data_IF_828797688883
#
_entry.id   IF_828797688883
#
_cell.length_a   1.000
_cell.length_b   1.000
_cell.length_c   1.000
_cell.angle_alpha   90.00
_cell.angle_beta   90.00
_cell.angle_gamma   90.00
#
_symmetry.space_group_name_H-M   'P 1'
#
loop_
_entity.id
_entity.type
_entity.pdbx_description
1 polymer ?
#
# COMPACT_ATOMS: atom_id res chain seq x y z
N UNK A 1 4.62 9.71 -45.16
CA UNK A 1 4.43 10.77 -45.69
C UNK A 1 3.09 10.46 -46.41
N UNK A 2 3.47 10.29 -47.72
CA UNK A 2 2.60 10.08 -48.79
C UNK A 2 1.13 9.03 -48.87
N UNK A 3 0.93 8.37 -47.95
CA UNK A 3 0.13 7.41 -47.72
C UNK A 3 -1.26 7.86 -46.90
N UNK A 4 -1.08 9.02 -45.60
CA UNK A 4 -1.96 9.29 -44.93
C UNK A 4 -2.49 10.49 -45.32
N UNK A 5 -1.82 11.52 -46.04
CA UNK A 5 -2.66 12.19 -46.96
C UNK A 5 -3.96 11.91 -48.40
N UNK A 6 -3.33 10.49 -48.78
CA UNK A 6 -4.25 10.50 -50.10
C UNK A 6 -5.43 9.91 -49.50
N UNK A 7 -5.63 9.18 -47.97
CA UNK A 7 -6.82 8.55 -47.07
C UNK A 7 -7.89 9.63 -47.15
N UNK A 8 -7.45 11.23 -46.53
CA UNK A 8 -8.39 12.18 -46.14
C UNK A 8 -8.87 12.34 -47.61
N UNK A 9 -8.08 12.64 -49.28
CA UNK A 9 -8.69 13.06 -50.23
C UNK A 9 -9.60 11.89 -50.74
N UNK A 10 -9.85 10.69 -50.36
CA UNK A 10 -10.89 9.61 -51.16
C UNK A 10 -12.25 9.83 -50.26
N UNK A 11 -12.44 10.35 -49.37
CA UNK A 11 -13.69 10.47 -48.32
C UNK A 11 -14.93 11.68 -48.83
N UNK A 12 -14.25 12.74 -49.80
CA UNK A 12 -14.83 13.44 -50.10
C UNK A 12 -15.75 13.69 -51.65
N UNK A 13 -15.41 12.16 -52.59
CA UNK A 13 -15.60 12.08 -53.85
C UNK A 13 -15.86 10.33 -54.24
N UNK A 14 -17.64 10.32 -54.11
CA UNK A 14 -18.03 9.26 -55.20
C UNK A 14 -18.83 8.06 -53.98
N UNK A 15 -19.57 7.51 -54.64
CA UNK A 15 -20.61 7.15 -53.64
C UNK A 15 -20.62 5.15 -53.35
N UNK A 16 -20.37 4.76 -52.03
CA UNK A 16 -20.62 3.26 -51.72
C UNK A 16 -19.79 2.49 -51.37
N UNK A 17 -18.79 2.95 -50.61
CA UNK A 17 -17.98 1.91 -50.66
C UNK A 17 -17.40 2.20 -48.72
N UNK A 18 -17.72 0.79 -47.74
CA UNK A 18 -17.59 1.36 -46.49
C UNK A 18 -15.66 1.57 -46.55
N UNK A 19 -15.26 2.08 -45.66
CA UNK A 19 -13.84 2.42 -45.98
C UNK A 19 -13.56 1.09 -44.59
N UNK A 20 -12.22 -0.10 -45.22
CA UNK A 20 -11.97 -0.79 -44.48
C UNK A 20 -10.95 -0.58 -43.56
N UNK A 21 -10.78 -0.91 -41.96
CA UNK A 21 -10.58 -0.14 -40.87
C UNK A 21 -9.15 -0.92 -41.26
N UNK A 22 -7.74 0.11 -41.49
CA UNK A 22 -6.36 -0.29 -41.21
C UNK A 22 -6.36 -1.25 -40.42
N UNK A 23 -5.43 -2.02 -40.67
CA UNK A 23 -4.87 -3.66 -39.28
C UNK A 23 -4.45 -3.00 -38.62
N UNK A 24 -3.95 -1.79 -38.40
CA UNK A 24 -2.90 -1.28 -37.16
C UNK A 24 -4.13 -0.79 -36.39
N UNK A 25 -4.99 -0.29 -36.84
CA UNK A 25 -6.07 0.27 -35.79
C UNK A 25 -6.81 -0.80 -35.34
N UNK A 26 -7.16 -2.09 -35.98
CA UNK A 26 -7.63 -3.53 -35.42
C UNK A 26 -6.81 -3.94 -33.66
N UNK A 27 -5.75 -4.09 -34.17
CA UNK A 27 -4.95 -4.35 -33.08
C UNK A 27 -4.38 -3.25 -31.92
N UNK A 28 -4.59 -2.10 -32.21
CA UNK A 28 -4.77 -1.56 -31.35
C UNK A 28 -5.69 -1.28 -30.01
N UNK A 29 -7.13 -1.36 -30.64
CA UNK A 29 -8.49 -1.22 -30.17
C UNK A 29 -8.84 -2.87 -29.12
N UNK A 30 -8.04 -3.67 -29.64
CA UNK A 30 -7.47 -5.02 -28.85
C UNK A 30 -6.67 -4.92 -27.74
N UNK A 31 -6.17 -4.14 -27.73
CA UNK A 31 -5.01 -4.19 -26.31
C UNK A 31 -5.10 -3.27 -25.46
N UNK A 32 -6.10 -2.38 -25.52
CA UNK A 32 -7.06 -0.98 -24.62
C UNK A 32 -8.41 -1.53 -24.47
N UNK A 33 -8.13 -2.33 -22.76
CA UNK A 33 -9.90 -2.59 -22.34
C UNK A 33 -10.44 -1.26 -21.82
N UNK A 34 -11.51 -1.15 -22.83
CA UNK A 34 -11.95 0.75 -22.26
C UNK A 34 -12.37 1.71 -23.12
N UNK A 35 -11.55 1.69 -24.34
CA UNK A 35 -11.97 2.01 -25.34
C UNK A 35 -13.24 1.64 -25.92
N UNK A 36 -14.69 1.46 -25.76
CA UNK A 36 -15.80 1.25 -26.36
C UNK A 36 -16.06 2.84 -26.57
N UNK A 37 -15.68 3.50 -28.18
CA UNK A 37 -15.94 4.44 -28.52
C UNK A 37 -17.38 4.27 -29.07
N UNK A 38 -18.67 5.06 -27.96
CA UNK A 38 -19.69 4.72 -28.10
C UNK A 38 -20.29 5.40 -29.51
N UNK A 39 -20.57 4.96 -30.34
CA UNK A 39 -20.94 5.40 -31.84
C UNK A 39 -22.01 6.34 -31.31
N UNK A 40 -22.02 7.70 -30.73
CA UNK A 40 -22.85 8.72 -30.86
C UNK A 40 -22.19 10.18 -31.98
N UNK A 41 -21.80 9.65 -33.02
CA UNK A 41 -21.67 10.60 -33.70
C UNK A 41 -22.88 10.71 -34.22
N UNK A 42 -23.44 11.99 -33.49
CA UNK A 42 -25.13 12.39 -33.65
C UNK A 42 -25.25 12.33 -35.24
N UNK A 43 -26.51 11.59 -35.97
CA UNK A 43 -26.96 11.39 -36.95
C UNK A 43 -27.39 12.97 -37.19
N UNK A 44 -26.77 14.54 -37.54
CA UNK A 44 -27.53 15.94 -38.19
C UNK A 44 -27.87 15.13 -39.19
N UNK A 45 -29.24 15.17 -39.16
CA UNK A 45 -30.46 14.91 -39.97
C UNK A 45 -29.62 15.42 -41.29
N UNK A 46 -30.03 13.78 -42.01
CA UNK A 46 -30.17 13.69 -43.74
C UNK A 46 -31.23 14.77 -44.19
N UNK A 47 -30.18 16.13 -44.39
CA UNK A 47 -31.19 17.44 -45.21
C UNK A 47 -30.07 16.83 -46.56
N UNK A 48 -31.26 16.98 -47.97
CA UNK A 48 -30.45 16.63 -48.93
C UNK A 48 -30.11 18.19 -49.83
N UNK A 49 -29.31 19.22 -49.26
CA UNK A 49 -28.75 20.56 -49.45
C UNK A 49 -27.68 20.18 -48.84
N UNK A 50 -26.70 20.33 -50.06
CA UNK A 50 -25.18 20.30 -49.77
C UNK A 50 -24.74 21.28 -48.94
N UNK A 51 -24.08 21.76 -47.78
CA UNK A 51 -23.94 22.37 -47.19
C UNK A 51 -23.19 23.37 -47.82
N UNK A 52 -23.20 24.96 -47.27
CA UNK A 52 -22.43 26.04 -47.77
C UNK A 52 -21.26 25.76 -47.65
N UNK A 53 -20.04 26.46 -48.45
CA UNK A 53 -18.66 26.45 -48.46
C UNK A 53 -17.98 26.77 -46.74
N UNK A 54 -18.74 27.67 -45.68
CA UNK A 54 -18.48 27.89 -44.58
C UNK A 54 -18.39 26.79 -43.72
N UNK A 55 -18.99 25.64 -43.69
CA UNK A 55 -19.23 24.89 -42.87
C UNK A 55 -18.51 23.80 -42.68
N UNK A 56 -17.88 23.42 -44.18
CA UNK A 56 -16.67 22.46 -44.66
C UNK A 56 -15.35 23.03 -43.90
N UNK A 57 -15.38 24.12 -44.03
CA UNK A 57 -13.99 24.92 -43.06
C UNK A 57 -14.40 24.01 -41.42
N UNK A 58 -15.62 24.33 -40.65
CA UNK A 58 -15.58 24.16 -39.28
C UNK A 58 -15.98 22.28 -39.60
N UNK A 59 -15.85 21.49 -40.17
CA UNK A 59 -15.92 19.96 -40.19
C UNK A 59 -14.32 19.77 -40.00
N UNK A 60 -13.84 20.15 -41.13
CA UNK A 60 -12.65 20.10 -41.44
C UNK A 60 -11.41 20.66 -40.23
N UNK A 61 -12.17 21.62 -39.66
CA UNK A 61 -11.18 22.01 -38.45
C UNK A 61 -11.71 20.97 -37.12
N UNK A 62 -12.82 20.78 -36.64
CA UNK A 62 -12.89 19.61 -36.03
C UNK A 62 -12.23 18.67 -36.33
N UNK A 63 -12.28 17.64 -37.38
CA UNK A 63 -11.61 16.79 -37.42
C UNK A 63 -9.76 16.67 -37.56
N UNK A 64 -9.51 17.57 -37.87
CA UNK A 64 -8.18 18.01 -37.86
C UNK A 64 -7.65 17.67 -36.36
N UNK A 65 -8.30 18.53 -35.56
CA UNK A 65 -8.36 19.27 -33.61
C UNK A 65 -8.55 17.44 -33.92
N UNK A 66 -9.79 17.15 -33.77
CA UNK A 66 -9.34 15.25 -33.34
C UNK A 66 -8.23 14.67 -33.53
N UNK A 67 -8.13 14.83 -35.19
CA UNK A 67 -7.11 13.81 -35.37
C UNK A 67 -5.29 14.29 -34.91
N UNK A 68 -5.07 15.48 -34.70
CA UNK A 68 -4.08 15.88 -33.79
C UNK A 68 -4.07 15.56 -32.53
N UNK A 69 -5.33 15.75 -31.82
CA UNK A 69 -5.44 15.27 -30.52
C UNK A 69 -5.21 13.42 -30.17
N UNK A 70 -6.21 13.46 -31.54
CA UNK A 70 -5.25 11.45 -31.61
C UNK A 70 -3.73 11.55 -31.96
N UNK A 71 -3.36 12.41 -32.78
CA UNK A 71 -1.61 11.89 -33.06
C UNK A 71 -0.68 12.39 -31.69
N UNK A 72 -1.15 13.77 -31.03
CA UNK A 72 -0.28 14.30 -29.25
C UNK A 72 -0.83 12.45 -28.27
N UNK A 73 -1.73 12.36 -28.86
CA UNK A 73 -2.27 11.34 -27.59
C UNK A 73 -1.42 9.75 -27.82
N UNK A 74 -1.78 9.66 -29.23
CA UNK A 74 -0.45 8.66 -30.16
C UNK A 74 1.04 8.90 -29.86
N UNK A 75 1.56 9.91 -29.89
CA UNK A 75 2.92 10.17 -29.89
C UNK A 75 3.27 10.41 -28.56
N UNK A 76 2.06 10.75 -27.70
CA UNK A 76 2.25 10.64 -26.41
C UNK A 76 2.58 9.12 -25.75
N UNK A 77 1.59 8.31 -26.48
CA UNK A 77 1.66 6.98 -26.02
C UNK A 77 2.67 6.25 -26.67
N UNK A 78 3.07 6.55 -28.03
CA UNK A 78 4.29 5.98 -28.40
C UNK A 78 5.71 6.57 -28.10
N UNK A 79 5.66 7.86 -28.15
CA UNK A 79 6.86 8.42 -27.40
C UNK A 79 7.53 8.65 -26.22
N UNK A 80 6.32 8.33 -25.52
CA UNK A 80 6.56 7.81 -23.91
C UNK A 80 6.56 6.77 -23.43
N UNK A 81 6.62 5.40 -24.17
CA UNK A 81 7.32 4.26 -24.18
C UNK A 81 8.83 4.05 -23.74
N UNK A 82 9.53 4.93 -24.20
CA UNK A 82 11.27 5.44 -23.87
C UNK A 82 11.09 5.14 -22.08
N UNK A 83 11.29 4.28 -21.20
CA UNK A 83 11.53 4.32 -19.97
C UNK A 83 10.45 4.55 -19.23
N UNK A 84 9.56 3.36 -18.67
CA UNK A 84 9.04 4.07 -17.24
C UNK A 84 9.49 4.91 -16.42
N UNK A 85 11.12 4.78 -15.95
CA UNK A 85 11.99 4.87 -15.41
C UNK A 85 12.71 6.51 -15.53
N UNK A 86 11.93 7.22 -16.23
CA UNK A 86 12.03 8.66 -16.70
C UNK A 86 10.14 9.32 -16.57
N UNK A 87 9.50 8.69 -15.83
CA UNK A 87 8.43 9.08 -15.22
C UNK A 87 8.09 9.49 -14.19
N UNK A 88 7.75 10.93 -13.77
CA UNK A 88 7.67 12.06 -12.60
C UNK A 88 8.97 12.66 -12.32
N UNK A 89 10.00 12.66 -13.20
CA UNK A 89 11.21 13.29 -13.27
C UNK A 89 10.97 15.24 -13.70
N UNK A 90 11.78 15.68 -13.07
CA UNK A 90 11.53 17.26 -13.72
C UNK A 90 11.76 17.44 -15.24
N UNK A 91 12.96 16.42 -15.87
CA UNK A 91 13.03 16.73 -17.45
C UNK A 91 11.55 15.62 -18.34
N UNK A 92 10.90 14.81 -17.27
CA UNK A 92 9.25 14.73 -17.53
C UNK A 92 8.16 15.78 -17.57
N UNK A 93 8.56 16.09 -16.42
CA UNK A 93 7.57 17.72 -16.27
C UNK A 93 7.60 18.60 -17.53
N UNK A 94 8.81 19.20 -17.97
CA UNK A 94 9.40 20.20 -18.72
C UNK A 94 8.80 19.45 -20.51
N UNK A 95 9.30 18.10 -20.54
CA UNK A 95 8.34 17.21 -21.82
C UNK A 95 6.82 17.47 -22.06
N UNK A 96 5.88 17.06 -20.90
CA UNK A 96 4.75 17.74 -20.86
C UNK A 96 4.18 18.91 -21.12
N UNK A 97 5.30 19.79 -20.27
CA UNK A 97 5.09 21.16 -20.49
C UNK A 97 4.77 21.70 -22.14
N UNK A 98 5.90 21.27 -22.40
CA UNK A 98 6.39 21.59 -24.15
C UNK A 98 4.78 21.51 -24.99
N UNK A 99 4.50 19.70 -24.78
CA UNK A 99 3.62 19.28 -25.65
C UNK A 99 2.35 20.02 -25.05
N UNK A 100 1.90 20.45 -23.95
CA UNK A 100 0.26 20.67 -23.74
C UNK A 100 0.09 22.24 -24.57
N UNK A 101 -0.96 22.64 -24.82
CA UNK A 101 -1.39 24.03 -25.36
C UNK A 101 -2.00 24.65 -24.70
N UNK A 102 -1.20 25.42 -24.03
CA UNK A 102 -1.33 26.29 -22.59
C UNK A 102 -1.03 27.27 -23.58
N UNK A 103 -0.61 28.26 -24.45
CA UNK A 103 -0.18 29.84 -25.07
C UNK A 103 -1.71 30.10 -25.23
N UNK A 104 -2.97 29.17 -25.24
CA UNK A 104 -4.31 29.38 -24.96
C UNK A 104 -5.02 30.37 -24.28
N UNK A 105 -4.15 30.28 -23.29
CA UNK A 105 -4.81 30.56 -21.73
C UNK A 105 -4.36 32.12 -21.54
N UNK A 106 -5.14 31.89 -20.34
CA UNK A 106 -4.99 33.35 -19.66
C UNK A 106 -3.56 33.55 -18.39
N UNK A 107 -2.94 34.59 -18.62
CA UNK A 107 -1.57 34.11 -17.42
C UNK A 107 -1.61 33.91 -16.41
N UNK A 108 -2.74 34.52 -15.68
CA UNK A 108 -3.57 33.75 -14.18
C UNK A 108 -3.60 32.12 -14.50
N UNK A 109 -4.26 31.90 -15.04
CA UNK A 109 -5.22 30.41 -16.09
C UNK A 109 -4.12 29.25 -16.08
N UNK A 110 -2.92 29.78 -17.19
CA UNK A 110 -1.30 29.32 -17.10
C UNK A 110 -0.73 28.86 -16.31
N UNK A 111 -0.76 29.53 -15.26
CA UNK A 111 0.00 29.61 -14.02
C UNK A 111 -0.49 28.40 -13.04
N UNK A 112 -1.82 28.59 -13.11
CA UNK A 112 -2.57 27.87 -12.33
C UNK A 112 -2.51 26.05 -12.56
N UNK A 113 -2.41 26.02 -14.20
CA UNK A 113 -2.30 24.82 -15.08
C UNK A 113 -0.92 24.47 -14.73
N UNK A 114 0.34 25.02 -14.86
CA UNK A 114 0.94 24.63 -14.60
C UNK A 114 1.54 23.98 -13.24
N UNK A 115 1.26 24.86 -12.19
CA UNK A 115 1.04 24.60 -10.66
C UNK A 115 0.60 23.36 -10.73
N UNK A 116 -0.88 22.95 -11.01
CA UNK A 116 -1.54 21.41 -11.11
C UNK A 116 -0.32 20.40 -12.00
N UNK A 117 -0.28 20.73 -12.97
CA UNK A 117 0.45 19.91 -13.41
C UNK A 117 2.10 19.12 -12.62
N UNK A 118 2.69 20.45 -11.82
CA UNK A 118 3.77 19.93 -11.49
C UNK A 118 3.25 19.74 -9.78
N UNK A 119 2.42 19.25 -9.37
CA UNK A 119 1.89 18.26 -7.91
C UNK A 119 1.40 17.44 -8.88
N UNK A 120 0.86 17.12 -9.75
CA UNK A 120 0.07 16.05 -10.32
C UNK A 120 2.20 15.19 -10.54
N UNK A 121 2.90 15.40 -11.44
CA UNK A 121 4.29 15.07 -11.39
C UNK A 121 4.79 14.25 -10.20
N UNK A 122 4.93 15.56 -8.89
CA UNK A 122 5.09 14.82 -7.43
C UNK A 122 4.46 13.79 -7.19
N UNK A 123 3.03 13.97 -7.13
CA UNK A 123 1.86 12.57 -6.64
C UNK A 123 2.21 11.29 -7.61
N UNK A 124 2.67 11.44 -8.36
CA UNK A 124 3.22 10.38 -9.61
C UNK A 124 4.32 9.72 -8.77
N UNK A 125 5.25 10.78 -8.98
CA UNK A 125 6.58 9.92 -8.01
C UNK A 125 6.44 9.39 -6.96
N UNK A 126 6.26 10.12 -5.99
CA UNK A 126 5.70 9.85 -4.83
C UNK A 126 4.79 8.13 -4.39
N UNK A 127 4.07 8.22 -5.28
CA UNK A 127 2.92 7.07 -5.37
C UNK A 127 3.72 5.94 -5.95
N UNK A 128 4.88 6.27 -7.39
CA UNK A 128 5.25 5.11 -8.55
C UNK A 128 6.65 4.98 -8.84
N UNK A 129 7.22 5.64 -8.08
CA UNK A 129 8.72 5.72 -8.67
C UNK A 129 9.22 4.17 -8.45
N UNK A 130 9.86 3.54 -9.66
CA UNK A 130 10.28 2.51 -9.21
C UNK A 130 11.70 1.89 -8.29
N UNK A 131 12.04 2.91 -7.96
CA UNK A 131 13.44 3.00 -7.04
C UNK A 131 12.69 4.23 -5.66
N UNK A 132 11.68 3.24 -5.01
CA UNK A 132 11.15 3.67 -3.71
C UNK A 132 10.03 4.24 -3.62
N UNK A 133 9.35 4.32 -4.26
CA UNK A 133 8.00 4.96 -4.21
C UNK A 133 6.95 4.74 -3.48
N UNK A 134 6.35 4.68 -2.40
CA UNK A 134 5.30 5.05 -1.41
C UNK A 134 4.42 3.17 -1.89
N UNK A 135 4.12 2.86 -2.92
CA UNK A 135 3.63 1.35 -3.57
C UNK A 135 4.89 0.44 -3.45
N UNK A 136 5.93 1.06 -4.06
CA UNK A 136 6.89 0.16 -3.67
C UNK A 136 7.34 -0.43 -2.22
N UNK A 137 7.36 0.59 -1.24
CA UNK A 137 7.81 0.26 0.24
C UNK A 137 6.70 -0.32 0.81
N UNK A 138 5.35 0.17 0.03
CA UNK A 138 3.83 -0.71 0.83
C UNK A 138 3.88 -2.46 0.78
N UNK A 139 4.76 -2.84 -0.66
CA UNK A 139 4.77 -4.10 -1.16
C UNK A 139 5.88 -4.41 -0.50
N UNK A 140 7.37 -4.12 0.08
CA UNK A 140 8.07 -4.80 0.77
C UNK A 140 7.43 -4.77 1.95
N UNK A 141 6.63 -3.59 2.76
CA UNK A 141 6.36 -3.89 4.14
C UNK A 141 5.72 -5.08 4.14
N UNK A 142 4.44 -5.46 2.99
CA UNK A 142 3.90 -6.43 3.18
C UNK A 142 4.34 -7.85 3.10
N UNK A 143 5.48 -7.84 2.40
CA UNK A 143 6.32 -8.97 2.06
C UNK A 143 7.35 -9.19 3.56
N UNK A 144 7.73 -8.12 4.17
CA UNK A 144 8.23 -8.08 5.32
C UNK A 144 7.27 -8.96 6.43
N UNK A 145 6.15 -8.50 6.46
CA UNK A 145 4.80 -8.97 7.19
C UNK A 145 4.97 -10.54 6.90
N UNK A 146 4.45 -10.87 5.10
CA UNK A 146 4.67 -11.96 5.28
C UNK A 146 5.55 -13.16 5.62
N UNK A 147 6.93 -12.35 5.17
CA UNK A 147 8.26 -13.35 6.24
C UNK A 147 7.94 -13.25 7.67
N UNK A 148 7.39 -12.50 8.05
CA UNK A 148 7.58 -12.55 9.91
C UNK A 148 6.02 -13.64 9.86
N UNK A 149 5.30 -13.51 8.91
CA UNK A 149 3.74 -13.98 9.62
C UNK A 149 4.32 -15.83 9.04
N UNK A 150 5.32 -15.94 8.31
CA UNK A 150 5.71 -17.86 8.33
C UNK A 150 5.19 -18.44 9.41
N UNK A 151 4.90 -19.53 9.23
CA UNK A 151 4.09 -20.67 10.01
C UNK A 151 5.31 -20.84 10.64
N UNK A 152 6.35 -20.74 10.72
CA UNK A 152 7.51 -21.19 11.60
C UNK A 152 7.41 -19.89 13.06
N UNK A 153 6.95 -19.12 12.43
CA UNK A 153 7.31 -18.23 13.40
C UNK A 153 6.15 -18.10 14.63
N UNK A 154 4.99 -18.59 13.44
CA UNK A 154 3.63 -18.82 14.67
C UNK A 154 3.87 -20.11 15.30
N UNK A 155 4.53 -20.91 15.23
CA UNK A 155 5.19 -22.14 15.50
C UNK A 155 6.61 -21.76 16.72
N UNK A 156 7.36 -21.15 16.57
CA UNK A 156 8.26 -20.59 17.44
C UNK A 156 7.47 -19.76 18.73
N UNK A 157 6.29 -19.00 18.29
CA UNK A 157 5.56 -18.54 19.59
C UNK A 157 4.84 -19.65 20.51
N UNK A 158 4.29 -20.48 19.76
CA UNK A 158 3.69 -21.96 20.54
C UNK A 158 4.66 -22.57 21.05
N UNK A 159 5.75 -23.02 20.62
CA UNK A 159 7.21 -23.61 21.74
C UNK A 159 7.23 -22.78 23.05
N UNK A 160 7.31 -21.20 22.62
CA UNK A 160 7.64 -20.25 23.54
C UNK A 160 6.80 -20.15 24.89
N UNK A 161 5.16 -20.18 24.26
CA UNK A 161 4.62 -20.43 25.19
C UNK A 161 4.24 -21.84 25.60
N UNK A 162 4.08 -22.87 24.96
CA UNK A 162 4.18 -24.50 25.74
C UNK A 162 5.19 -24.51 26.92
N UNK A 163 6.97 -24.03 26.36
CA UNK A 163 7.73 -24.35 27.37
C UNK A 163 7.53 -23.21 28.82
N UNK A 164 7.10 -22.07 28.24
CA UNK A 164 6.97 -21.27 29.41
C UNK A 164 5.83 -21.90 30.32
N UNK A 165 4.76 -22.41 30.19
CA UNK A 165 3.75 -23.38 30.79
C UNK A 165 4.22 -24.29 31.42
N UNK A 166 5.23 -25.09 30.74
CA UNK A 166 6.00 -26.30 31.43
C UNK A 166 6.29 -25.79 32.52
N UNK A 167 7.52 -24.48 32.22
CA UNK A 167 8.46 -23.86 33.51
C UNK A 167 7.76 -23.69 34.39
N UNK A 168 6.18 -23.19 33.87
CA UNK A 168 5.38 -22.40 35.00
C UNK A 168 4.85 -23.76 36.34
N UNK A 169 4.45 -25.05 35.30
CA UNK A 169 4.83 -26.27 36.21
C UNK A 169 5.58 -26.66 37.09
N UNK A 170 6.54 -26.67 36.92
CA UNK A 170 7.89 -26.63 37.50
C UNK A 170 8.18 -26.20 38.93
N UNK A 171 7.92 -24.31 38.50
CA UNK A 171 7.32 -23.54 40.05
C UNK A 171 6.89 -24.26 40.96
N UNK A 172 7.66 -24.21 42.51
CA UNK A 172 7.00 -25.17 43.52
C UNK A 172 5.74 -23.65 43.78
N UNK A 173 4.50 -23.89 43.33
CA UNK A 173 3.67 -22.71 44.06
C UNK A 173 3.13 -22.89 45.12
N UNK A 174 3.24 -23.96 46.38
CA UNK A 174 2.98 -24.45 47.20
C UNK A 174 3.82 -23.99 48.45
N UNK A 175 5.17 -24.40 48.31
CA UNK A 175 6.42 -23.27 49.01
C UNK A 175 6.25 -21.76 48.54
N UNK A 176 5.96 -21.33 47.60
CA UNK A 176 6.10 -19.60 47.01
C UNK A 176 4.72 -19.16 48.04
N UNK A 177 3.22 -19.92 47.93
CA UNK A 177 2.42 -19.50 48.61
C UNK A 177 2.98 -19.49 50.51
N UNK A 178 3.00 -20.57 51.09
CA UNK A 178 3.45 -20.93 52.14
C UNK A 178 5.00 -19.77 52.76
N UNK A 179 6.05 -19.67 51.81
CA UNK A 179 6.98 -18.89 52.57
C UNK A 179 6.46 -17.11 51.97
N UNK A 180 5.54 -16.62 51.16
CA UNK A 180 4.90 -15.65 51.13
C UNK A 180 4.26 -14.83 52.46
N UNK A 181 3.28 -16.23 52.66
CA UNK A 181 2.28 -15.67 53.73
C UNK A 181 3.12 -15.75 55.06
N UNK A 182 4.59 -16.63 55.56
CA UNK A 182 5.29 -16.69 56.65
C UNK A 182 5.99 -15.31 56.62
N UNK A 183 6.76 -14.66 55.42
CA UNK A 183 7.52 -13.43 54.99
C UNK A 183 6.36 -12.10 55.48
N UNK A 184 4.88 -12.09 54.88
CA UNK A 184 3.96 -10.97 55.49
C UNK A 184 3.87 -11.20 57.18
N UNK A 185 4.01 -12.43 57.55
CA UNK A 185 3.85 -12.65 59.21
C UNK A 185 4.89 -12.03 60.19
N UNK A 186 6.66 -11.79 59.53
CA UNK A 186 7.55 -11.56 59.60
C UNK A 186 8.15 -13.03 60.27
N UNK A 187 7.35 -14.29 60.18
CA UNK A 187 7.92 -15.59 60.65
C UNK A 187 9.05 -16.21 59.87
N UNK A 188 8.72 -15.16 58.33
CA UNK A 188 10.27 -16.18 57.70
C UNK A 188 11.82 -16.16 58.16
N UNK A 189 12.04 -17.62 58.16
CA UNK A 189 13.86 -17.29 58.62
C UNK A 189 14.74 -17.33 57.90
N UNK A 190 16.09 -16.42 57.88
CA UNK A 190 16.84 -16.51 56.82
C UNK A 190 18.01 -18.04 57.06
N UNK A 191 17.06 -19.01 57.12
CA UNK A 191 17.69 -20.05 56.79
C UNK A 191 18.26 -20.48 55.62
N UNK A 192 19.84 -21.04 55.61
CA UNK A 192 20.38 -21.37 54.21
C UNK A 192 19.29 -22.07 53.41
N UNK A 193 18.34 -22.95 53.62
CA UNK A 193 17.43 -24.01 53.15
C UNK A 193 16.39 -22.78 52.42
N UNK A 194 15.77 -21.90 53.35
CA UNK A 194 14.97 -21.08 53.15
C UNK A 194 15.50 -20.32 51.53
N UNK A 195 16.91 -19.71 51.67
CA UNK A 195 17.63 -18.96 50.78
C UNK A 195 17.45 -19.75 49.40
N UNK A 196 18.23 -21.41 49.37
CA UNK A 196 18.44 -21.87 48.26
C UNK A 196 16.93 -22.43 47.81
N UNK A 197 15.92 -22.85 48.47
CA UNK A 197 14.70 -22.35 47.83
C UNK A 197 13.83 -21.43 47.09
N UNK A 198 14.79 -20.69 47.75
CA UNK A 198 14.04 -18.85 47.36
C UNK A 198 14.81 -18.74 45.81
N UNK A 199 16.48 -19.09 45.61
CA UNK A 199 16.91 -18.98 44.52
C UNK A 199 16.39 -20.05 43.24
N UNK A 200 16.62 -21.14 43.70
CA UNK A 200 15.62 -21.96 43.19
C UNK A 200 14.57 -21.54 42.02
N UNK A 201 13.08 -21.11 42.84
CA UNK A 201 12.38 -21.26 42.35
C UNK A 201 12.74 -19.29 41.87
N UNK A 202 13.78 -18.51 42.34
CA UNK A 202 13.37 -17.15 41.39
C UNK A 202 13.93 -17.58 40.01
N UNK A 203 15.11 -18.79 40.05
CA UNK A 203 15.97 -18.97 38.90
C UNK A 203 15.00 -19.43 37.73
N UNK A 204 13.99 -20.83 37.59
CA UNK A 204 12.59 -21.25 37.22
C UNK A 204 11.96 -19.94 37.07
N UNK A 205 11.53 -18.84 37.61
CA UNK A 205 10.78 -18.24 36.83
C UNK A 205 11.78 -17.07 36.26
N UNK A 206 12.64 -16.91 36.17
CA UNK A 206 13.70 -16.35 35.27
C UNK A 206 13.70 -16.60 33.85
N UNK A 207 13.61 -18.07 33.79
CA UNK A 207 13.54 -18.53 32.80
C UNK A 207 12.26 -18.56 31.94
N UNK A 208 10.85 -19.06 32.55
CA UNK A 208 9.73 -18.13 32.27
C UNK A 208 9.91 -16.59 31.92
N UNK A 209 10.23 -15.65 32.32
CA UNK A 209 10.40 -14.21 32.20
C UNK A 209 10.90 -13.86 30.65
N UNK A 210 12.05 -14.67 30.49
CA UNK A 210 12.96 -14.54 29.39
C UNK A 210 11.97 -15.22 28.06
N UNK A 211 11.22 -16.64 28.25
CA UNK A 211 10.89 -16.69 27.64
C UNK A 211 9.24 -16.36 27.02
N UNK A 212 8.83 -15.36 27.99
CA UNK A 212 7.65 -14.40 27.76
C UNK A 212 8.10 -13.23 27.39
N UNK A 213 9.53 -12.48 27.22
CA UNK A 213 10.05 -11.55 26.59
C UNK A 213 10.44 -11.51 24.57
N UNK A 214 10.75 -13.08 25.04
CA UNK A 214 10.98 -12.98 23.07
C UNK A 214 9.57 -12.91 22.52
N UNK A 215 8.34 -13.85 23.31
CA UNK A 215 7.13 -13.86 22.66
C UNK A 215 6.65 -12.43 22.85
N UNK A 216 6.43 -11.21 23.66
CA UNK A 216 5.91 -9.68 23.70
C UNK A 216 6.83 -9.33 22.64
N UNK A 217 8.27 -9.78 22.22
CA UNK A 217 9.10 -9.26 20.92
C UNK A 217 8.40 -9.11 19.54
N UNK A 218 8.32 -10.65 19.51
CA UNK A 218 7.32 -11.24 18.48
C UNK A 218 5.86 -10.37 17.74
N UNK A 219 5.07 -10.25 18.83
CA UNK A 219 4.02 -9.91 18.94
C UNK A 219 4.09 -8.16 18.64
N UNK A 220 5.06 -7.28 19.27
CA UNK A 220 5.40 -6.15 18.95
C UNK A 220 5.98 -5.72 17.81
N UNK A 221 6.88 -6.75 17.21
CA UNK A 221 7.21 -6.27 15.96
C UNK A 221 6.50 -6.80 14.60
N UNK A 222 5.37 -7.87 14.95
CA UNK A 222 4.12 -7.73 13.91
C UNK A 222 2.99 -7.10 14.05
N UNK A 223 2.94 -5.99 14.72
CA UNK A 223 2.21 -5.19 15.39
C UNK A 223 2.70 -3.74 14.57
N UNK A 224 4.75 -3.47 15.04
CA UNK A 224 4.77 -3.19 14.12
C UNK A 224 4.24 -2.58 12.69
N UNK A 225 4.99 -3.73 11.73
CA UNK A 225 5.11 -4.23 10.67
C UNK A 225 3.37 -4.35 9.87
N UNK A 226 1.98 -4.53 10.36
CA UNK A 226 1.16 -4.41 10.58
C UNK A 226 0.49 -2.74 10.20
N UNK A 227 1.29 -1.76 11.06
CA UNK A 227 0.86 -0.90 11.59
C UNK A 227 1.38 0.07 10.34
N UNK A 228 2.86 0.24 10.23
CA UNK A 228 3.64 0.27 8.89
C UNK A 228 2.43 0.17 7.49
N UNK A 229 2.39 -1.17 7.21
CA UNK A 229 1.77 -1.42 5.64
C UNK A 229 0.05 -0.44 5.71
N UNK A 230 -0.70 -0.65 6.96
CA UNK A 230 -1.98 0.13 6.97
C UNK A 230 -1.68 1.76 6.53
N UNK A 231 -0.58 2.63 7.14
CA UNK A 231 -0.06 3.74 7.08
C UNK A 231 0.41 3.87 5.83
N UNK A 232 1.06 3.36 5.20
CA UNK A 232 1.56 3.14 3.45
C UNK A 232 0.61 3.39 2.77
N UNK A 233 -0.31 1.83 2.88
CA UNK A 233 -1.88 2.05 2.13
C UNK A 233 -2.66 3.07 2.34
N UNK A 234 -2.95 3.84 3.41
CA UNK A 234 -3.58 4.91 3.22
C UNK A 234 -2.81 6.16 2.58
N UNK A 235 -1.11 6.25 2.78
CA UNK A 235 -0.89 7.64 1.93
C UNK A 235 -0.77 7.46 0.50
N UNK A 236 -0.87 6.17 0.22
CA UNK A 236 -1.51 5.92 -1.44
C UNK A 236 -2.45 6.08 -1.71
N UNK A 237 -3.73 5.63 -0.97
CA UNK A 237 -5.14 6.25 -1.23
C UNK A 237 -5.05 7.56 -1.34
N UNK A 238 -4.44 8.29 -0.29
CA UNK A 238 -4.74 10.07 -0.56
C UNK A 238 -3.91 10.40 -1.52
N UNK A 239 -2.85 9.85 -2.10
CA UNK A 239 -2.05 10.17 -3.08
C UNK A 239 -2.85 10.51 -4.33
N UNK A 240 -3.71 8.96 -4.60
CA UNK A 240 -4.61 8.83 -5.62
C UNK A 240 -5.54 9.74 -5.68
N UNK A 241 -6.41 9.66 -4.77
CA UNK A 241 -7.36 11.11 -4.47
C UNK A 241 -6.83 12.21 -4.50
N UNK A 242 -5.74 12.65 -4.02
CA UNK A 242 -5.24 14.33 -4.64
C UNK A 242 -4.98 14.07 -5.82
N UNK A 243 -4.22 13.58 -6.35
CA UNK A 243 -4.40 13.42 -8.29
C UNK A 243 -5.46 13.19 -8.80
N UNK A 244 -6.72 12.45 -8.73
CA UNK A 244 -7.55 12.81 -9.03
C UNK A 244 -8.51 14.03 -8.66
N UNK A 245 -8.52 14.76 -8.02
CA UNK A 245 -8.97 16.09 -7.61
C UNK A 245 -7.72 17.30 -8.23
N UNK A 246 -6.66 17.07 -8.72
CA UNK A 246 -6.10 17.98 -9.28
C UNK A 246 -6.26 17.63 -10.74
N UNK A 247 -7.06 16.53 -11.35
CA UNK A 247 -6.74 16.43 -12.59
C UNK A 247 -8.15 16.92 -12.99
N UNK A 248 -9.18 16.65 -11.96
CA UNK A 248 -10.50 17.38 -12.28
C UNK A 248 -10.49 19.14 -11.83
N UNK A 249 -9.50 19.46 -11.24
CA UNK A 249 -9.85 21.09 -10.89
C UNK A 249 -8.49 21.90 -12.29
N UNK A 250 -8.19 21.26 -13.27
CA UNK A 250 -7.70 21.79 -14.29
C UNK A 250 -9.05 22.36 -15.25
N UNK A 251 -9.85 21.76 -15.31
CA UNK A 251 -11.33 22.09 -15.38
C UNK A 251 -11.22 22.51 -17.43
N UNK A 252 -10.15 21.74 -18.22
CA UNK A 252 -10.01 22.26 -19.43
C UNK A 252 -9.68 20.52 -19.98
N UNK A 253 -10.89 20.05 -20.57
CA UNK A 253 -10.29 18.96 -21.38
C UNK A 253 -9.95 18.15 -22.11
N UNK A 254 -9.00 19.71 -22.60
CA UNK A 254 -8.06 19.19 -23.65
C UNK A 254 -6.64 18.42 -22.98
N UNK A 255 -6.49 19.69 -21.83
CA UNK A 255 -5.28 19.31 -21.29
C UNK A 255 -5.83 18.42 -20.48
N UNK A 256 -6.81 18.12 -19.27
CA UNK A 256 -7.36 16.74 -18.85
C UNK A 256 -6.87 15.64 -19.37
N UNK A 257 -7.87 15.62 -20.57
CA UNK A 257 -7.71 14.47 -21.27
C UNK A 257 -5.56 13.96 -21.59
N UNK A 258 -4.82 15.20 -21.83
CA UNK A 258 -3.95 14.95 -22.09
C UNK A 258 -2.66 14.55 -20.59
N UNK A 259 -3.56 14.35 -19.44
CA UNK A 259 -3.03 14.36 -17.82
C UNK A 259 -3.85 13.01 -17.71
N UNK A 260 -5.02 12.32 -18.30
CA UNK A 260 -5.57 11.48 -17.90
C UNK A 260 -4.56 10.01 -17.63
N UNK A 261 -3.51 10.11 -18.27
CA UNK A 261 -2.76 9.26 -18.52
C UNK A 261 -2.03 8.90 -16.83
N UNK A 262 -1.66 10.00 -16.44
CA UNK A 262 -0.46 9.91 -14.96
C UNK A 262 -1.61 9.29 -14.36
N UNK A 263 -3.11 9.75 -14.01
CA UNK A 263 -4.13 8.59 -13.00
C UNK A 263 -3.95 7.77 -13.54
N UNK A 264 -4.68 7.47 -14.62
CA UNK A 264 -4.71 6.01 -15.06
C UNK A 264 -3.38 5.15 -14.85
N UNK A 265 -1.86 5.58 -14.82
CA UNK A 265 -1.36 4.83 -14.52
C UNK A 265 -0.70 4.30 -13.22
N UNK A 266 -1.47 5.69 -12.28
CA UNK A 266 -1.26 5.43 -10.70
C UNK A 266 -2.97 3.91 -10.38
N UNK A 267 -3.90 4.26 -10.94
CA UNK A 267 -5.22 3.79 -11.05
C UNK A 267 -4.86 2.07 -11.31
N UNK A 268 -3.76 1.69 -12.33
CA UNK A 268 -3.42 0.92 -12.65
C UNK A 268 -2.72 0.26 -11.46
N UNK A 269 -1.62 0.85 -11.43
CA UNK A 269 -0.32 0.17 -10.53
C UNK A 269 -1.32 -0.35 -8.81
N UNK A 270 -2.41 0.60 -8.43
CA UNK A 270 -2.85 0.56 -7.62
C UNK A 270 -3.95 -1.25 -7.67
N UNK A 271 -4.47 -1.20 -8.46
CA UNK A 271 -5.18 -2.54 -9.06
C UNK A 271 -4.40 -3.65 -9.45
N UNK A 272 -2.99 -3.57 -10.10
CA UNK A 272 -2.45 -4.77 -10.33
C UNK A 272 -0.94 -5.01 -9.19
N UNK A 273 -0.95 -3.93 -8.04
CA UNK A 273 0.34 -4.23 -7.67
C UNK A 273 -0.43 -3.69 -5.47
N UNK A 274 -1.08 -2.95 -5.73
CA UNK A 274 -1.39 -2.42 -4.47
C UNK A 274 -2.50 -3.15 -3.44
N UNK A 275 -3.72 -3.43 -4.49
CA UNK A 275 -4.97 -4.43 -4.25
C UNK A 275 -4.27 -5.61 -4.07
N UNK A 276 -3.88 -6.78 -5.14
CA UNK A 276 -3.73 -7.75 -4.09
C UNK A 276 -2.47 -7.75 -3.07
N UNK A 277 -1.57 -7.22 -2.89
CA UNK A 277 -0.79 -7.18 -1.89
C UNK A 277 -1.87 -6.48 -0.54
N UNK A 278 -2.67 -5.69 -0.64
CA UNK A 278 -3.61 -5.42 0.79
C UNK A 278 -4.74 -6.41 0.75
N UNK A 279 -5.34 -7.26 -0.06
CA UNK A 279 -5.38 -8.43 0.00
C UNK A 279 -5.14 -9.57 0.73
N UNK A 280 -3.69 -9.71 0.61
CA UNK A 280 -2.57 -10.83 0.84
C UNK A 280 -2.18 -9.91 2.22
N UNK A 281 -2.04 -8.99 2.64
CA UNK A 281 -1.99 -8.24 3.88
C UNK A 281 -3.10 -8.89 5.12
N UNK A 282 -4.15 -8.54 4.20
CA UNK A 282 -5.80 -8.51 5.42
C UNK A 282 -5.69 -10.27 5.22
N UNK A 283 -5.74 -11.48 4.55
CA UNK A 283 -4.98 -12.35 4.63
C UNK A 283 -4.12 -13.14 5.96
N UNK A 284 -3.13 -12.67 5.37
CA UNK A 284 -1.88 -12.77 6.59
C UNK A 284 -2.77 -12.51 8.29
N UNK A 285 -2.67 -11.10 8.16
CA UNK A 285 -3.43 -10.69 9.48
C UNK A 285 -4.70 -11.46 9.79
N UNK A 286 -5.37 -12.03 9.07
CA UNK A 286 -6.78 -12.38 9.79
C UNK A 286 -6.36 -14.41 10.29
N UNK A 287 -5.59 -14.83 9.18
CA UNK A 287 -4.88 -16.05 9.47
C UNK A 287 -4.09 -16.20 10.76
N UNK A 288 -3.13 -14.91 11.29
CA UNK A 288 -2.52 -15.06 12.67
C UNK A 288 -3.38 -14.63 13.42
N UNK A 289 -4.77 -13.72 13.42
CA UNK A 289 -5.84 -13.56 14.56
C UNK A 289 -6.42 -14.92 14.81
N UNK A 290 -6.70 -15.59 13.75
CA UNK A 290 -7.03 -17.14 14.37
C UNK A 290 -6.27 -17.96 14.89
N UNK A 291 -4.64 -17.82 14.62
CA UNK A 291 -3.84 -18.42 15.33
C UNK A 291 -3.30 -17.86 16.41
N UNK A 292 -3.36 -17.03 16.67
CA UNK A 292 -3.84 -16.42 18.02
C UNK A 292 -4.76 -16.54 18.80
N UNK A 293 -5.74 -16.92 18.41
CA UNK A 293 -7.21 -17.19 19.21
C UNK A 293 -6.74 -18.77 19.42
N UNK A 294 -6.56 -20.03 18.45
CA UNK A 294 -6.54 -21.13 18.85
C UNK A 294 -5.23 -21.25 19.74
N UNK A 295 -4.00 -20.22 19.74
CA UNK A 295 -3.36 -20.14 20.56
C UNK A 295 -3.46 -19.94 22.30
N UNK A 296 -5.33 -19.72 22.20
CA UNK A 296 -6.21 -19.09 23.67
C UNK A 296 -5.16 -17.87 23.55
N UNK A 297 -5.74 -17.10 23.30
CA UNK A 297 -5.60 -15.20 23.45
C UNK A 297 -6.03 -15.44 25.50
N UNK A 298 -6.44 -15.92 25.90
CA UNK A 298 -6.74 -16.58 26.98
C UNK A 298 -5.67 -17.68 27.69
N UNK A 299 -4.86 -18.36 26.90
CA UNK A 299 -3.82 -18.86 27.40
C UNK A 299 -2.50 -18.23 27.44
N UNK A 300 -1.72 -17.36 26.86
CA UNK A 300 -0.94 -16.54 27.29
C UNK A 300 -1.20 -15.24 28.06
N UNK A 301 -2.53 -14.72 27.98
CA UNK A 301 -2.86 -13.62 28.88
C UNK A 301 -2.89 -14.29 30.37
N UNK A 302 -3.65 -15.24 30.38
CA UNK A 302 -3.17 -16.74 31.61
C UNK A 302 -1.92 -16.60 32.19
N UNK A 303 -0.78 -17.07 31.23
CA UNK A 303 0.84 -17.23 31.60
C UNK A 303 1.43 -16.19 32.07
N UNK A 304 0.62 -15.16 30.95
CA UNK A 304 1.21 -13.59 31.74
C UNK A 304 1.14 -13.04 33.08
N UNK A 305 -0.27 -13.23 33.59
CA UNK A 305 -1.18 -13.14 35.04
C UNK A 305 -0.65 -14.05 35.99
N UNK A 306 -0.38 -15.15 35.59
CA UNK A 306 0.14 -16.27 36.67
C UNK A 306 1.68 -16.06 36.99
N UNK A 307 2.76 -15.92 36.02
CA UNK A 307 3.88 -15.36 35.82
C UNK A 307 4.27 -14.20 36.81
N UNK A 308 3.17 -13.11 36.54
CA UNK A 308 3.64 -11.71 37.29
C UNK A 308 3.27 -12.09 38.90
N UNK A 309 1.88 -12.68 39.49
CA UNK A 309 1.51 -12.90 40.13
C UNK A 309 3.10 -13.46 41.25
N UNK A 310 2.90 -15.31 40.74
CA UNK A 310 4.47 -15.25 41.66
C UNK A 310 5.33 -14.77 41.53
N UNK A 311 6.18 -13.91 40.24
CA UNK A 311 7.17 -13.01 40.61
C UNK A 311 7.14 -12.22 41.60
N UNK A 312 5.67 -11.48 41.81
CA UNK A 312 5.92 -10.58 42.68
C UNK A 312 5.93 -11.54 43.93
N UNK A 313 5.48 -12.67 44.44
CA UNK A 313 5.05 -13.32 46.04
C UNK A 313 6.73 -13.41 45.78
N UNK A 314 7.52 -14.17 45.15
CA UNK A 314 9.32 -14.12 44.79
C UNK A 314 9.60 -12.99 45.54
N UNK A 315 9.32 -11.92 44.93
CA UNK A 315 10.37 -10.40 45.05
C UNK A 315 9.92 -10.16 46.43
N UNK A 316 8.71 -10.59 47.56
CA UNK A 316 8.47 -9.76 48.63
C UNK A 316 9.22 -11.03 49.57
N UNK A 317 9.39 -12.60 49.29
CA UNK A 317 10.25 -13.52 49.75
C UNK A 317 11.15 -12.48 50.12
N UNK A 318 11.87 -12.46 48.94
CA UNK A 318 13.55 -12.04 48.51
C UNK A 318 13.63 -11.00 49.86
N UNK A 319 12.92 -9.91 49.56
CA UNK A 319 13.12 -8.82 50.39
C UNK A 319 13.08 -8.95 51.76
N UNK A 320 11.94 -10.04 51.97
CA UNK A 320 12.30 -10.37 53.64
C UNK A 320 13.65 -10.85 53.79
N UNK A 321 14.10 -11.78 52.96
CA UNK A 321 15.36 -12.42 52.84
C UNK A 321 16.46 -11.94 52.98
N UNK A 322 16.43 -10.51 52.72
CA UNK A 322 17.45 -9.20 51.98
C UNK A 322 18.03 -9.56 50.87
N UNK A 323 17.10 -10.45 50.04
CA UNK A 323 17.55 -10.82 48.85
C UNK A 323 16.90 -10.17 47.87
N UNK A 324 17.59 -9.15 46.53
CA UNK A 324 16.95 -8.40 45.42
C UNK A 324 16.17 -9.57 43.96
N UNK A 325 15.09 -8.83 43.74
CA UNK A 325 14.42 -10.02 43.19
C UNK A 325 14.83 -10.61 41.96
N UNK A 326 14.17 -11.64 41.20
CA UNK A 326 14.29 -12.10 39.69
C UNK A 326 14.62 -10.87 38.76
N UNK A 327 13.94 -9.52 38.69
CA UNK A 327 14.15 -8.74 37.44
C UNK A 327 14.70 -7.63 37.92
N UNK A 328 15.37 -7.58 38.67
CA UNK A 328 16.01 -6.27 39.34
C UNK A 328 17.79 -5.88 38.63
N UNK A 329 17.90 -7.24 37.18
CA UNK A 329 19.35 -7.07 36.52
C UNK A 329 18.44 -6.57 35.27
N UNK A 330 19.33 -5.21 35.29
CA UNK A 330 18.63 -4.37 33.88
C UNK A 330 19.06 -4.77 32.63
#
# INVERSE_FOLDING_TARGET
MRASLNYARASCCGPRSRPARPPFLRRFLSVVPGLRFRERLVQVGSSPRAPRPRDRTACIIQARAGAVLLLVAVLLFAGALPARADRGTPAAEERILEVLPLDDLAPRERDRVVDAIRQLTRIHRAAGDPSGGEIEAYMETVEDLARYLKRETVEERRELLREARVKLQDVDREWIARAFERASQGTLSESSENVAAWEEQAAALRVVGDLLAEEREIVVRQKALGASAERRYREILRLDQEGRRLLESIGRPAIQSALEWMVADLDHAFEESVRPAHDRQVHLLALYKRAATDLGSGSAASVVKEYREWASKLRAIGRHLGRRGPGDSG
#
